data_IF_928097227977
#
_entry.id   IF_928097227977
#
_cell.length_a   1.000
_cell.length_b   1.000
_cell.length_c   1.000
_cell.angle_alpha   90.00
_cell.angle_beta   90.00
_cell.angle_gamma   90.00
#
_symmetry.space_group_name_H-M   'P 1'
#
loop_
_entity.id
_entity.type
_entity.pdbx_description
1 polymer ?
#
# COMPACT_ATOMS: atom_id res chain seq x y z
N UNK A 1 16.33 -25.57 3.73
CA UNK A 1 14.90 -25.77 3.09
C UNK A 1 14.36 -24.26 4.61
N UNK A 2 14.78 -23.14 4.45
CA UNK A 2 14.43 -22.32 5.39
C UNK A 2 12.97 -21.71 5.14
N UNK A 3 11.92 -22.14 5.21
CA UNK A 3 10.42 -22.17 5.70
C UNK A 3 9.91 -20.89 6.12
N UNK A 4 10.35 -19.74 6.40
CA UNK A 4 10.29 -18.70 7.46
C UNK A 4 9.88 -17.28 6.01
N UNK A 5 9.23 -17.13 5.69
CA UNK A 5 10.07 -15.52 4.83
C UNK A 5 9.58 -14.54 6.16
N UNK A 6 10.23 -14.09 6.77
CA UNK A 6 9.99 -13.24 8.14
C UNK A 6 10.64 -11.94 7.55
N UNK A 7 9.81 -11.04 6.75
CA UNK A 7 9.87 -9.86 6.61
C UNK A 7 8.84 -9.38 7.63
N UNK A 8 9.79 -8.44 8.52
CA UNK A 8 8.91 -7.76 9.30
C UNK A 8 8.34 -6.47 8.81
N UNK A 9 7.49 -5.96 8.84
CA UNK A 9 7.11 -4.35 9.08
C UNK A 9 7.99 -3.40 9.07
N UNK A 10 8.43 -3.21 7.58
CA UNK A 10 9.37 -1.75 7.49
C UNK A 10 8.93 -0.58 7.56
N UNK A 11 9.55 0.03 8.56
CA UNK A 11 8.68 1.61 8.52
C UNK A 11 9.02 2.44 7.25
N UNK A 12 9.83 2.23 6.18
CA UNK A 12 10.62 2.68 5.09
C UNK A 12 8.89 2.26 3.76
N UNK A 13 8.25 1.20 4.37
CA UNK A 13 7.30 0.55 3.19
C UNK A 13 5.98 1.21 3.88
N UNK A 14 5.73 1.82 5.20
CA UNK A 14 4.57 2.38 5.59
C UNK A 14 5.00 4.02 5.46
N UNK A 15 6.02 4.53 5.21
CA UNK A 15 5.84 6.28 4.88
C UNK A 15 5.60 6.32 3.58
N UNK A 16 6.57 5.23 2.55
CA UNK A 16 6.21 5.12 1.66
C UNK A 16 4.70 4.92 0.79
N UNK A 17 3.97 4.09 1.36
CA UNK A 17 2.45 3.77 1.12
C UNK A 17 1.62 4.97 1.36
N UNK A 18 2.03 5.79 2.97
CA UNK A 18 1.36 6.50 3.02
C UNK A 18 1.36 8.10 2.17
N UNK A 19 2.87 8.25 2.03
CA UNK A 19 2.92 9.19 0.82
C UNK A 19 2.40 8.90 -0.62
N UNK A 20 2.23 7.84 -1.22
CA UNK A 20 1.76 7.38 -2.44
C UNK A 20 0.23 7.98 -2.16
N UNK A 21 -0.11 7.43 -0.85
CA UNK A 21 -2.01 7.58 -0.49
C UNK A 21 -2.02 9.34 -1.11
N UNK A 22 -1.34 9.82 -0.78
CA UNK A 22 -1.53 11.53 -0.33
C UNK A 22 -1.06 11.92 -1.51
N UNK A 23 -0.44 11.16 -2.36
CA UNK A 23 -0.14 11.89 -3.94
C UNK A 23 -0.92 11.36 -4.68
N UNK A 24 -2.07 9.87 -4.30
CA UNK A 24 -2.71 9.70 -4.82
C UNK A 24 -4.26 10.79 -4.89
N UNK A 25 -4.33 11.28 -3.57
CA UNK A 25 -5.53 12.40 -3.47
C UNK A 25 -5.23 13.58 -3.95
N UNK A 26 -3.68 14.00 -3.95
CA UNK A 26 -3.88 15.40 -4.28
C UNK A 26 -3.88 15.06 -5.70
N UNK A 27 -3.54 13.83 -6.78
CA UNK A 27 -3.58 14.22 -8.11
C UNK A 27 -4.75 13.91 -8.76
N UNK A 28 -5.57 13.66 -7.94
CA UNK A 28 -7.18 13.02 -8.36
C UNK A 28 -8.01 14.14 -7.84
N UNK A 29 -7.23 15.18 -7.14
CA UNK A 29 -8.41 15.95 -5.96
C UNK A 29 -9.32 16.54 -6.35
N UNK A 30 -9.58 17.24 -8.00
CA UNK A 30 -10.26 17.58 -8.94
C UNK A 30 -11.80 16.33 -9.20
N UNK A 31 -11.26 15.20 -9.27
CA UNK A 31 -12.36 13.94 -9.59
C UNK A 31 -13.03 13.15 -8.67
N UNK A 32 -12.15 13.50 -7.37
CA UNK A 32 -12.48 12.83 -5.77
C UNK A 32 -13.49 13.10 -5.46
N UNK A 33 -14.58 12.90 -4.76
CA UNK A 33 -15.74 13.71 -4.04
C UNK A 33 -15.43 13.69 -2.83
N UNK A 34 -13.78 13.36 -2.29
CA UNK A 34 -13.15 13.19 -0.80
C UNK A 34 -11.85 14.15 -0.40
N UNK A 35 -11.50 14.73 0.18
CA UNK A 35 -10.45 15.41 0.46
C UNK A 35 -9.55 14.81 1.50
N UNK A 36 -8.19 14.30 1.43
CA UNK A 36 -7.51 14.50 2.54
C UNK A 36 -7.81 14.51 3.64
N UNK A 37 -8.27 16.11 3.86
CA UNK A 37 -8.98 16.58 5.33
C UNK A 37 -9.82 15.80 5.58
N UNK A 38 -11.04 15.30 4.66
CA UNK A 38 -12.28 14.86 5.44
C UNK A 38 -12.27 13.71 5.61
N UNK A 39 -10.83 12.65 5.06
CA UNK A 39 -10.30 10.95 5.22
C UNK A 39 -10.02 11.20 6.59
N UNK A 40 -8.88 12.13 6.96
CA UNK A 40 -8.29 12.47 8.16
C UNK A 40 -6.58 11.52 8.09
N UNK A 41 -5.98 12.37 7.97
CA UNK A 41 -4.39 11.72 7.70
C UNK A 41 -3.89 10.42 9.02
N UNK A 42 -3.97 10.45 10.19
CA UNK A 42 -4.63 9.71 10.91
C UNK A 42 -4.94 7.85 10.85
N UNK A 43 -5.67 8.41 9.92
CA UNK A 43 -6.99 7.08 9.36
C UNK A 43 -5.83 6.69 7.79
N UNK A 44 -5.48 7.86 6.79
CA UNK A 44 -4.38 7.29 6.13
C UNK A 44 -3.35 6.98 6.14
N UNK A 45 -2.85 6.78 7.50
CA UNK A 45 -1.32 6.50 8.39
C UNK A 45 -1.83 5.23 8.80
N UNK A 46 -3.01 4.89 9.08
CA UNK A 46 -3.28 3.82 9.84
C UNK A 46 -3.64 2.77 8.95
N UNK A 47 -4.36 2.97 7.33
CA UNK A 47 -4.17 2.12 6.70
C UNK A 47 -2.68 1.81 6.12
N UNK A 48 -1.91 2.44 5.61
CA UNK A 48 -0.66 2.43 5.75
C UNK A 48 -0.18 1.72 6.27
N UNK A 49 0.14 1.39 7.71
CA UNK A 49 0.55 0.60 8.81
C UNK A 49 0.24 -0.86 8.52
N UNK A 50 -1.19 -0.62 8.20
CA UNK A 50 -1.99 -2.02 8.11
C UNK A 50 -1.49 -2.60 6.85
N UNK A 51 -1.18 -1.80 5.76
CA UNK A 51 -1.12 -2.21 4.92
C UNK A 51 0.23 -2.95 4.64
N UNK A 52 1.24 -2.52 5.30
CA UNK A 52 2.71 -3.19 5.05
C UNK A 52 2.87 -3.80 6.18
N UNK A 53 1.89 -4.25 7.53
CA UNK A 53 1.83 -5.46 8.33
C UNK A 53 1.18 -6.35 7.19
N UNK A 54 0.48 -6.25 6.69
CA UNK A 54 -0.37 -7.53 5.84
C UNK A 54 0.73 -8.20 4.52
N UNK A 55 0.93 -7.56 3.68
CA UNK A 55 2.28 -7.49 2.90
C UNK A 55 3.64 -7.42 3.48
N UNK A 56 4.09 -7.30 4.45
CA UNK A 56 5.20 -8.25 5.39
C UNK A 56 4.63 -9.92 5.48
N UNK A 57 3.33 -9.75 5.70
CA UNK A 57 3.04 -11.31 6.41
C UNK A 57 2.89 -12.35 5.03
N UNK A 58 1.91 -12.05 4.22
CA UNK A 58 1.75 -12.42 2.98
C UNK A 58 2.69 -12.49 1.85
N UNK A 59 3.94 -11.52 1.86
CA UNK A 59 4.88 -11.70 0.73
C UNK A 59 5.51 -13.23 0.86
N UNK A 60 5.20 -13.79 0.14
CA UNK A 60 5.94 -14.92 -0.09
C UNK A 60 6.84 -14.55 -0.93
N UNK A 61 8.32 -14.79 -0.81
CA UNK A 61 9.64 -14.65 -1.63
C UNK A 61 9.26 -14.97 -2.80
N UNK A 62 8.99 -14.25 -3.55
CA UNK A 62 8.67 -14.44 -5.20
C UNK A 62 10.03 -14.75 -5.95
N UNK A 63 10.39 -15.75 -5.46
CA UNK A 63 11.84 -16.55 -6.53
C UNK A 63 12.81 -15.60 -6.71
N UNK A 64 13.92 -15.98 -7.05
CA UNK A 64 15.44 -15.29 -7.73
C UNK A 64 15.43 -14.38 -8.26
N UNK A 65 13.83 -13.75 -8.98
CA UNK A 65 13.83 -12.57 -9.70
C UNK A 65 13.34 -11.80 -9.26
N UNK A 66 13.18 -11.20 -7.81
CA UNK A 66 12.51 -10.40 -7.01
C UNK A 66 13.75 -9.30 -7.13
N UNK A 67 13.16 -8.24 -7.64
CA UNK A 67 14.03 -6.74 -7.57
C UNK A 67 13.26 -5.74 -6.68
N UNK A 68 14.40 -5.41 -5.61
CA UNK A 68 13.55 -3.94 -4.62
C UNK A 68 13.23 -3.25 -5.14
N UNK A 69 13.79 -2.71 -6.18
CA UNK A 69 13.28 -1.85 -7.45
C UNK A 69 12.31 -1.28 -7.73
N UNK A 70 11.85 -2.67 -8.55
CA UNK A 70 10.08 -3.31 -9.01
C UNK A 70 9.14 -3.10 -7.49
N UNK A 71 9.29 -3.42 -6.41
CA UNK A 71 8.32 -3.50 -5.42
C UNK A 71 8.62 -1.92 -4.82
N UNK A 72 9.67 -1.18 -4.64
CA UNK A 72 9.18 0.80 -4.67
C UNK A 72 8.34 1.08 -5.32
N UNK A 73 8.86 0.85 -6.78
CA UNK A 73 8.06 1.12 -8.00
C UNK A 73 6.12 0.77 -7.80
N UNK A 74 6.25 -0.21 -7.32
CA UNK A 74 4.64 -0.84 -7.08
C UNK A 74 4.19 0.23 -6.22
N UNK A 75 4.94 0.11 -4.74
CA UNK A 75 4.30 1.06 -3.89
C UNK A 75 4.28 2.56 -4.04
N UNK A 76 4.81 2.78 -4.90
CA UNK A 76 5.00 4.35 -4.90
C UNK A 76 3.62 4.59 -6.56
N UNK A 77 3.25 3.78 -6.48
CA UNK A 77 2.26 3.96 -7.69
C UNK A 77 0.91 4.52 -7.61
N UNK A 78 0.68 5.80 -8.23
CA UNK A 78 -0.57 6.19 -7.70
C UNK A 78 -1.82 6.40 -9.14
N UNK A 79 -1.71 5.27 -9.94
CA UNK A 79 -2.23 4.87 -10.74
C UNK A 79 -4.06 4.79 -9.86
N UNK A 80 -5.54 4.45 -10.93
CA UNK A 80 -6.45 4.00 -10.50
C UNK A 80 -6.43 2.54 -9.51
N UNK A 81 -5.45 1.68 -10.43
CA UNK A 81 -5.27 0.52 -9.74
C UNK A 81 -4.43 0.28 -8.69
N UNK A 82 -3.86 1.28 -8.47
CA UNK A 82 -2.71 1.34 -7.63
C UNK A 82 -3.28 0.57 -5.88
N UNK A 83 -2.48 0.35 -4.98
CA UNK A 83 -2.46 0.13 -3.71
C UNK A 83 -2.99 1.70 -3.02
N UNK A 84 -2.59 2.41 -3.20
CA UNK A 84 -2.58 3.82 -3.05
C UNK A 84 -4.19 4.05 -3.13
N UNK A 85 -4.49 3.78 -4.67
CA UNK A 85 -6.28 4.05 -4.80
C UNK A 85 -7.16 3.37 -4.04
N UNK A 86 -7.14 2.28 -3.17
CA UNK A 86 -7.47 1.48 -2.74
C UNK A 86 -7.72 1.64 -1.35
N UNK A 87 -6.45 2.21 -0.74
CA UNK A 87 -6.39 2.66 0.43
C UNK A 87 -6.96 3.95 1.08
N UNK A 88 -7.05 5.13 -0.29
CA UNK A 88 -7.71 5.98 -0.33
C UNK A 88 -8.92 6.05 0.54
N UNK A 89 -9.49 5.74 1.98
CA UNK A 89 -11.02 5.84 1.76
C UNK A 89 -10.78 5.87 3.76
N UNK A 90 -12.46 6.45 4.28
CA UNK A 90 -12.68 6.14 5.48
C UNK A 90 -12.67 4.46 6.27
N UNK A 91 -13.04 4.18 5.26
CA UNK A 91 -13.22 2.24 5.66
C UNK A 91 -12.56 1.32 4.58
N UNK A 92 -11.78 1.17 5.02
CA UNK A 92 -11.14 0.21 4.27
C UNK A 92 -11.17 -0.88 4.74
N UNK A 93 -11.06 -1.82 3.99
CA UNK A 93 -10.93 -3.46 4.19
C UNK A 93 -9.58 -3.69 3.61
N UNK A 94 -8.55 -3.15 4.66
CA UNK A 94 -6.94 -2.92 4.19
C UNK A 94 -5.87 -4.57 3.96
N UNK A 95 -7.00 -5.67 4.46
CA UNK A 95 -6.54 -6.95 4.50
C UNK A 95 -7.21 -7.20 2.67
N UNK A 96 -8.26 -7.10 2.73
CA UNK A 96 -8.43 -7.26 1.26
C UNK A 96 -7.79 -6.54 -0.37
N UNK A 97 -7.83 -5.34 0.10
CA UNK A 97 -7.53 -4.88 -0.62
C UNK A 97 -5.74 -5.35 -0.80
N UNK A 98 -4.54 -5.09 -0.02
CA UNK A 98 -3.27 -6.04 -0.26
C UNK A 98 -3.03 -6.95 -0.96
N UNK A 99 -3.99 -8.00 -0.44
CA UNK A 99 -4.63 -9.49 -0.87
C UNK A 99 -4.77 -9.20 -3.09
N UNK A 100 -6.10 -8.08 -2.77
CA UNK A 100 -6.22 -8.62 -4.37
C UNK A 100 -5.18 -7.11 -4.97
N UNK A 101 -4.22 -6.20 -4.74
CA UNK A 101 -3.18 -5.99 -5.08
C UNK A 101 -2.14 -6.68 -5.62
N UNK A 102 -1.93 -7.84 -4.23
CA UNK A 102 -0.55 -8.93 -4.39
C UNK A 102 -1.32 -10.09 -5.65
N UNK A 103 -2.92 -9.72 -5.83
CA UNK A 103 -2.59 -11.26 -6.79
C UNK A 103 -2.66 -10.61 -7.93
N UNK A 104 -2.53 -9.42 -8.81
CA UNK A 104 -2.32 -8.72 -9.84
C UNK A 104 -0.79 -9.09 -10.64
N UNK A 105 -0.16 -9.85 -9.77
CA UNK A 105 1.39 -10.18 -10.71
C UNK A 105 1.25 -10.85 -11.44
#
# INVERSE_FOLDING_TARGET
>A
MITSNTREKDLEDVGLLFHAILRYGEAHAERLDRSIVSIGYSTLLMNADQAASWIASEHVEAGPDWDGCVWLERLEDTSEESLAAMLYADDVDVESAVLRWLSRQ
#
